data_IF_320840671956
#
_entry.id   IF_320840671956
#
_cell.length_a   1.000
_cell.length_b   1.000
_cell.length_c   1.000
_cell.angle_alpha   90.00
_cell.angle_beta   90.00
_cell.angle_gamma   90.00
#
_symmetry.space_group_name_H-M   'P 1'
#
loop_
_entity.id
_entity.type
_entity.pdbx_description
1 polymer ?
#
# COMPACT_ATOMS: atom_id res chain seq x y z
N UNK A 1 12.61 15.51 41.56
CA UNK A 1 11.60 14.60 41.39
C UNK A 1 10.18 15.86 40.98
N UNK A 2 9.27 15.41 40.49
CA UNK A 2 9.08 14.51 38.90
C UNK A 2 8.88 15.04 37.79
N UNK A 3 9.62 15.26 36.91
CA UNK A 3 8.96 15.83 35.17
C UNK A 3 8.03 14.43 34.50
N UNK A 4 6.41 14.94 34.70
CA UNK A 4 5.37 14.46 34.27
C UNK A 4 4.34 14.83 33.96
N UNK A 5 4.68 16.31 33.05
CA UNK A 5 3.02 16.86 32.10
C UNK A 5 4.26 17.16 30.80
N UNK A 6 4.66 16.59 30.07
CA UNK A 6 4.84 16.87 28.77
C UNK A 6 5.08 16.16 27.66
N UNK A 7 3.92 15.19 27.72
CA UNK A 7 3.14 14.33 26.75
C UNK A 7 2.00 14.22 26.52
N UNK A 8 1.16 15.30 26.13
CA UNK A 8 -0.38 14.85 25.92
C UNK A 8 -0.41 16.77 24.35
N UNK A 9 0.86 16.92 23.80
CA UNK A 9 0.72 17.84 22.34
C UNK A 9 0.81 17.14 21.38
N UNK A 10 1.58 15.88 21.49
CA UNK A 10 1.80 15.30 20.45
C UNK A 10 0.92 14.86 19.27
N UNK A 11 -0.37 15.29 19.54
CA UNK A 11 -1.69 14.58 19.03
C UNK A 11 -2.20 15.60 17.90
N UNK A 12 -2.26 16.20 17.94
CA UNK A 12 -3.00 17.41 16.82
C UNK A 12 -2.07 18.16 15.09
N UNK A 13 -1.34 17.62 15.60
CA UNK A 13 -1.04 17.73 13.84
C UNK A 13 0.68 16.78 13.45
N UNK A 14 -0.26 16.30 13.04
CA UNK A 14 0.85 15.06 11.93
C UNK A 14 1.41 15.80 10.62
N UNK A 15 2.53 16.34 10.53
CA UNK A 15 3.22 16.84 9.70
C UNK A 15 3.43 16.34 8.49
N UNK A 16 2.97 17.53 7.38
CA UNK A 16 2.63 16.98 5.98
C UNK A 16 3.76 15.77 5.14
N UNK A 17 5.16 16.41 5.76
CA UNK A 17 6.37 15.08 5.24
C UNK A 17 5.98 14.39 5.66
N UNK A 18 5.34 13.52 7.00
CA UNK A 18 5.01 12.08 7.79
C UNK A 18 3.79 11.33 6.61
N UNK A 19 3.06 11.92 5.86
CA UNK A 19 2.02 11.62 5.29
C UNK A 19 3.11 11.17 3.79
N UNK A 20 3.74 11.76 3.67
CA UNK A 20 4.53 11.65 2.21
C UNK A 20 5.41 10.14 2.40
N UNK A 21 5.44 9.65 3.43
CA UNK A 21 6.60 8.67 4.07
C UNK A 21 5.29 7.78 4.18
N UNK A 22 3.51 7.60 4.17
CA UNK A 22 2.74 7.13 4.31
C UNK A 22 2.62 6.03 2.82
N UNK A 23 3.81 5.77 2.23
CA UNK A 23 3.73 5.08 0.99
C UNK A 23 4.10 3.36 1.49
N UNK A 24 4.28 2.60 -0.16
CA UNK A 24 4.04 1.02 0.58
C UNK A 24 5.04 0.54 1.29
N UNK A 25 5.18 0.03 1.83
CA UNK A 25 6.28 0.09 3.41
C UNK A 25 7.62 -0.71 2.73
N UNK A 26 7.57 -0.68 1.49
CA UNK A 26 8.65 -1.40 0.75
C UNK A 26 9.37 -0.78 -0.24
N UNK A 27 8.62 -0.71 -1.23
CA UNK A 27 8.71 0.04 -2.45
C UNK A 27 8.52 1.87 -2.62
N UNK A 28 7.18 2.52 -1.89
CA UNK A 28 6.34 3.71 -1.81
C UNK A 28 6.39 4.09 -2.99
N UNK A 29 6.03 2.94 -3.90
CA UNK A 29 5.41 3.45 -5.68
C UNK A 29 4.48 3.10 -5.31
N UNK A 30 3.45 3.44 -6.63
CA UNK A 30 2.03 3.22 -7.08
C UNK A 30 1.98 2.14 -7.56
N UNK A 31 0.90 1.59 -6.77
CA UNK A 31 -0.25 -0.03 -6.72
C UNK A 31 -0.91 0.26 -8.05
N UNK A 32 -1.17 -0.35 -8.83
CA UNK A 32 -2.21 -0.78 -9.73
C UNK A 32 -3.35 -1.65 -8.97
N UNK A 33 -4.59 -1.31 -9.67
CA UNK A 33 -6.14 -1.88 -8.72
C UNK A 33 -6.44 -2.59 -9.87
N UNK A 34 -6.20 -4.12 -9.91
CA UNK A 34 -6.63 -5.27 -10.41
C UNK A 34 -8.28 -5.63 -10.33
N UNK A 35 -8.67 -6.85 -11.09
CA UNK A 35 -9.80 -7.26 -10.65
C UNK A 35 -9.93 -8.05 -9.90
N UNK A 36 -11.25 -7.80 -9.08
CA UNK A 36 -11.50 -8.60 -7.79
C UNK A 36 -10.70 -8.40 -6.50
N UNK A 37 -10.77 -6.87 -5.83
CA UNK A 37 -10.80 -6.08 -4.84
C UNK A 37 -9.11 -6.43 -4.71
N UNK A 38 -8.24 -6.41 -5.32
CA UNK A 38 -6.77 -6.50 -5.57
C UNK A 38 -6.37 -5.17 -5.86
N UNK A 39 -4.99 -5.22 -5.32
CA UNK A 39 -3.90 -4.16 -5.86
C UNK A 39 -2.81 -5.00 -6.69
N UNK A 40 -2.23 -4.58 -7.44
CA UNK A 40 -0.84 -5.68 -7.85
C UNK A 40 0.37 -4.07 -8.28
N UNK A 41 1.59 -4.93 -6.92
CA UNK A 41 2.94 -3.58 -8.05
C UNK A 41 3.67 -4.26 -8.61
N UNK A 42 3.43 -3.89 -9.86
CA UNK A 42 4.60 -4.39 -10.94
C UNK A 42 5.79 -4.56 -11.13
N UNK A 43 6.32 -3.46 -10.13
CA UNK A 43 7.69 -3.20 -9.84
C UNK A 43 8.33 -4.21 -8.28
N UNK A 44 7.35 -4.69 -7.77
CA UNK A 44 7.83 -5.90 -6.60
C UNK A 44 6.81 -7.38 -6.86
N UNK A 45 6.42 -7.78 -8.36
CA UNK A 45 5.51 -8.64 -8.05
C UNK A 45 4.72 -9.00 -6.96
N UNK A 46 3.92 -7.54 -6.42
CA UNK A 46 3.19 -8.06 -5.00
C UNK A 46 2.02 -8.00 -5.35
N UNK A 47 0.80 -9.05 -4.77
CA UNK A 47 -0.84 -8.76 -4.72
C UNK A 47 -0.95 -8.25 -3.56
N UNK A 48 -1.61 -7.32 -2.97
CA UNK A 48 -2.50 -7.05 -2.00
C UNK A 48 -4.10 -7.50 -1.95
N UNK A 49 -4.17 -7.34 -0.95
CA UNK A 49 -5.72 -8.02 -1.02
C UNK A 49 -6.80 -6.70 -0.09
N UNK A 50 -7.80 -6.88 -1.05
CA UNK A 50 -9.12 -5.41 -0.40
C UNK A 50 -9.66 -6.22 0.47
N UNK A 51 -9.97 -6.21 1.98
CA UNK A 51 -10.89 -6.48 2.47
C UNK A 51 -11.99 -5.30 2.94
N UNK A 52 -12.60 -5.41 2.96
CA UNK A 52 -14.18 -4.30 3.22
C UNK A 52 -13.75 -3.05 2.85
N UNK A 53 -13.32 -3.38 1.29
CA UNK A 53 -12.86 -1.76 1.14
C UNK A 53 -11.33 -0.87 1.26
N UNK A 54 -10.98 -1.88 2.80
CA UNK A 54 -9.45 -1.21 3.35
C UNK A 54 -8.59 -2.36 2.04
N UNK A 55 -7.20 -1.45 1.57
CA UNK A 55 -6.02 -2.13 0.91
C UNK A 55 -5.53 -3.17 2.02
N UNK A 56 -4.91 -3.98 2.35
CA UNK A 56 -4.60 -4.69 3.52
C UNK A 56 -3.06 -4.35 2.96
N UNK A 57 -2.30 -3.15 3.25
CA UNK A 57 -0.86 -3.08 2.84
C UNK A 57 0.34 -3.27 3.99
N UNK A 58 -0.04 -4.34 4.15
CA UNK A 58 0.64 -5.50 5.28
C UNK A 58 1.83 -5.90 4.48
N UNK A 59 3.25 -6.28 4.58
CA UNK A 59 4.51 -7.03 4.44
C UNK A 59 4.07 -8.46 4.47
N UNK A 60 3.44 -8.62 5.58
CA UNK A 60 3.35 -10.27 5.79
C UNK A 60 2.31 -10.73 5.16
N UNK A 61 1.07 -9.79 4.45
CA UNK A 61 -0.13 -10.30 3.57
C UNK A 61 0.12 -10.33 2.43
N UNK A 62 1.26 -9.63 1.93
CA UNK A 62 1.55 -9.39 0.73
C UNK A 62 1.95 -10.91 -0.26
N UNK A 63 1.56 -10.93 -1.25
CA UNK A 63 1.12 -12.56 -1.69
C UNK A 63 2.41 -11.92 -3.24
N UNK A 64 3.47 -12.79 -3.05
CA UNK A 64 3.99 -13.18 -4.54
C UNK A 64 2.97 -13.47 -5.47
N UNK A 65 3.14 -12.60 -6.89
CA UNK A 65 2.23 -13.24 -7.76
C UNK A 65 3.13 -13.85 -8.66
N UNK A 66 3.19 -15.42 -9.20
CA UNK A 66 3.21 -15.93 -9.77
C UNK A 66 3.63 -15.34 -11.79
N UNK A 67 4.32 -16.10 -11.83
CA UNK A 67 4.70 -15.60 -13.53
C UNK A 67 3.87 -15.52 -14.50
N UNK A 68 2.65 -16.46 -14.59
CA UNK A 68 1.12 -16.63 -14.83
C UNK A 68 0.30 -15.25 -14.57
N UNK A 69 0.21 -15.31 -13.10
CA UNK A 69 -0.24 -14.12 -12.81
C UNK A 69 0.04 -12.44 -13.17
N UNK A 70 1.63 -12.66 -13.06
CA UNK A 70 2.17 -10.97 -13.78
C UNK A 70 2.08 -11.38 -15.17
N UNK A 71 1.74 -11.49 -16.31
CA UNK A 71 1.07 -11.62 -16.98
C UNK A 71 -0.26 -11.03 -17.12
N UNK A 72 -1.24 -12.02 -16.58
CA UNK A 72 -2.45 -11.68 -16.57
C UNK A 72 -2.80 -10.29 -16.22
N UNK A 73 -2.07 -9.85 -15.29
CA UNK A 73 -2.30 -8.66 -14.20
C UNK A 73 -1.71 -7.53 -15.03
N UNK A 74 -0.30 -7.91 -15.30
CA UNK A 74 0.04 -7.11 -16.41
C UNK A 74 -0.60 -6.09 -17.84
N UNK A 75 -1.82 -7.31 -18.09
CA UNK A 75 -2.44 -7.48 -19.30
C UNK A 75 -3.10 -6.48 -18.74
N UNK A 76 -4.14 -6.55 -17.81
CA UNK A 76 -5.37 -5.52 -17.31
C UNK A 76 -4.63 -4.20 -17.34
N UNK A 77 -3.47 -4.10 -16.88
CA UNK A 77 -3.29 -2.74 -16.16
C UNK A 77 -3.02 -2.10 -17.25
N UNK A 78 -2.36 -2.72 -17.81
CA UNK A 78 -2.43 -1.59 -19.98
C UNK A 78 -3.41 -1.44 -20.42
N UNK A 79 -4.75 -1.87 -19.94
CA UNK A 79 -5.84 -1.90 -20.25
C UNK A 79 -6.86 0.04 -20.19
N UNK A 80 -6.13 0.68 -19.54
CA UNK A 80 -6.61 1.69 -19.41
C UNK A 80 -6.89 2.80 -19.98
N UNK A 81 -7.09 2.58 -21.60
CA UNK A 81 -7.16 3.35 -22.33
C UNK A 81 -9.10 3.39 -23.01
N UNK A 82 -9.45 3.75 -22.37
CA UNK A 82 -10.96 4.03 -22.57
C UNK A 82 -11.39 5.48 -22.51
#
# INVERSE_FOLDING_TARGET
MEIRRRNLEAMTSLDPRLLEILACPVDRGPLSPVSGDRLYNPRLHLIYRIDDGIPVLLRDEAQEATSDEQKSLAAEIGDSSN
#
